data_IF_837386342888
#
_entry.id   IF_837386342888
#
_cell.length_a   1.000
_cell.length_b   1.000
_cell.length_c   1.000
_cell.angle_alpha   90.00
_cell.angle_beta   90.00
_cell.angle_gamma   90.00
#
_symmetry.space_group_name_H-M   'P 1'
#
loop_
_entity.id
_entity.type
_entity.pdbx_description
1 polymer ?
#
# COMPACT_ATOMS: atom_id res chain seq x y z
N UNK A 1 -10.14 36.61 12.64
CA UNK A 1 -9.38 36.14 11.39
C UNK A 1 -11.29 35.64 10.76
N UNK A 2 -11.96 36.66 9.82
CA UNK A 2 -13.13 36.48 9.27
C UNK A 2 -12.88 35.15 8.49
N UNK A 3 -13.49 34.21 8.65
CA UNK A 3 -13.74 33.09 7.70
C UNK A 3 -14.02 33.43 6.67
N UNK A 4 -13.86 33.28 5.20
CA UNK A 4 -13.73 33.46 4.06
C UNK A 4 -15.14 32.68 3.82
N UNK A 5 -16.18 33.47 3.33
CA UNK A 5 -17.69 32.68 3.65
C UNK A 5 -17.78 31.51 2.07
N UNK A 6 -16.57 31.51 1.00
CA UNK A 6 -16.53 30.44 0.44
C UNK A 6 -16.04 28.71 0.66
N UNK A 7 -15.30 28.74 1.78
CA UNK A 7 -14.69 27.88 2.65
C UNK A 7 -15.64 27.61 3.71
N UNK A 8 -16.52 28.82 4.17
CA UNK A 8 -17.92 27.72 4.86
C UNK A 8 -18.84 26.96 4.32
N UNK A 9 -19.18 27.19 3.08
CA UNK A 9 -19.85 26.52 2.08
C UNK A 9 -19.27 24.68 1.77
N UNK A 10 -18.34 24.75 1.88
CA UNK A 10 -17.37 23.57 2.09
C UNK A 10 -18.43 22.23 2.62
N UNK A 11 -18.96 22.21 3.72
CA UNK A 11 -20.02 21.10 4.21
C UNK A 11 -21.31 20.51 3.07
N UNK A 12 -21.71 22.33 3.04
CA UNK A 12 -22.90 21.83 1.91
C UNK A 12 -22.75 21.44 0.56
N UNK A 13 -21.32 21.61 0.04
CA UNK A 13 -21.19 21.51 -0.90
C UNK A 13 -20.56 19.98 -1.08
N UNK A 14 -20.58 19.12 0.04
CA UNK A 14 -20.32 17.79 0.11
C UNK A 14 -21.51 17.34 -0.03
N UNK A 15 -22.46 17.57 0.34
CA UNK A 15 -23.84 17.02 0.38
C UNK A 15 -24.84 16.94 -0.93
N UNK A 16 -24.09 17.90 -2.26
CA UNK A 16 -25.06 18.21 -2.90
C UNK A 16 -24.35 17.68 -4.47
N UNK A 17 -23.08 16.86 -4.27
CA UNK A 17 -23.21 16.14 -5.06
C UNK A 17 -23.98 14.77 -5.42
N UNK A 18 -24.38 14.52 -6.38
CA UNK A 18 -25.57 13.67 -7.45
C UNK A 18 -24.64 12.07 -6.57
N UNK A 19 -25.25 11.31 -7.37
CA UNK A 19 -24.78 9.76 -6.42
C UNK A 19 -23.81 9.64 -6.75
N UNK A 20 -23.04 9.32 -7.94
CA UNK A 20 -21.39 9.42 -8.17
C UNK A 20 -20.57 10.27 -7.21
N UNK A 21 -20.76 11.57 -6.62
CA UNK A 21 -20.22 12.51 -5.89
C UNK A 21 -20.17 11.27 -4.16
N UNK A 22 -21.41 11.24 -3.83
CA UNK A 22 -21.62 10.02 -2.70
C UNK A 22 -20.67 8.64 -2.93
N UNK A 23 -20.67 8.45 -3.99
CA UNK A 23 -19.78 6.81 -3.92
C UNK A 23 -18.34 7.56 -4.03
N UNK A 24 -17.55 8.13 -4.49
CA UNK A 24 -16.41 8.89 -4.17
C UNK A 24 -15.84 9.02 -2.74
N UNK A 25 -16.72 9.83 -2.26
CA UNK A 25 -16.78 10.31 -1.11
C UNK A 25 -16.58 9.16 0.21
N UNK A 26 -17.84 8.40 0.02
CA UNK A 26 -17.45 7.48 0.69
C UNK A 26 -16.49 6.34 0.50
N UNK A 27 -15.67 6.15 -0.61
CA UNK A 27 -14.53 5.27 -1.03
C UNK A 27 -13.47 5.85 -0.01
N UNK A 28 -13.29 7.17 -0.67
CA UNK A 28 -12.06 8.05 0.20
C UNK A 28 -11.99 8.18 1.61
N UNK A 29 -13.44 8.58 2.20
CA UNK A 29 -13.60 8.24 3.49
C UNK A 29 -13.27 6.63 4.17
N UNK A 30 -13.56 5.62 3.98
CA UNK A 30 -13.55 4.26 4.08
C UNK A 30 -12.21 4.05 3.96
N UNK A 31 -11.31 4.25 3.11
CA UNK A 31 -9.98 4.25 2.80
C UNK A 31 -8.89 5.05 4.03
N UNK A 32 -9.53 6.12 4.74
CA UNK A 32 -9.09 6.85 6.21
C UNK A 32 -9.22 5.91 7.08
N UNK A 33 -10.73 5.31 7.19
CA UNK A 33 -10.81 4.77 8.12
C UNK A 33 -10.18 3.32 8.22
N UNK A 34 -9.91 2.98 7.19
CA UNK A 34 -9.10 1.39 7.47
C UNK A 34 -7.88 1.76 7.55
N UNK A 35 -6.96 2.77 6.92
CA UNK A 35 -5.83 3.34 7.24
C UNK A 35 -5.31 3.66 8.46
N UNK A 36 -6.62 4.45 9.61
CA UNK A 36 -6.23 5.16 10.81
C UNK A 36 -6.43 3.94 11.33
N UNK A 37 -7.33 2.87 11.23
CA UNK A 37 -7.70 1.34 12.03
C UNK A 37 -6.45 0.95 12.49
N UNK A 38 -5.64 0.54 11.06
CA UNK A 38 -4.67 -0.47 11.13
C UNK A 38 -3.59 0.40 11.35
N UNK A 39 -3.12 1.58 11.09
CA UNK A 39 -1.87 2.28 12.13
C UNK A 39 -2.09 2.80 13.63
N UNK A 40 -3.34 2.64 13.87
CA UNK A 40 -3.53 2.82 15.71
C UNK A 40 -3.34 1.21 15.97
N UNK A 41 -3.69 0.31 15.26
CA UNK A 41 -3.68 -1.26 15.79
C UNK A 41 -2.25 -1.66 16.14
N UNK A 42 -1.29 -0.85 14.56
CA UNK A 42 0.59 -1.45 14.56
C UNK A 42 0.91 -0.30 16.33
N UNK A 43 0.56 0.72 16.05
CA UNK A 43 1.13 1.47 16.97
C UNK A 43 1.10 0.84 18.68
N UNK A 44 -0.47 0.41 18.34
CA UNK A 44 -0.97 -0.29 19.62
C UNK A 44 0.15 -1.39 19.71
N UNK A 45 0.38 -2.24 18.57
CA UNK A 45 1.14 -3.28 19.31
C UNK A 45 2.54 -2.99 19.18
N UNK A 46 2.98 -1.71 18.72
CA UNK A 46 4.08 -1.67 19.21
C UNK A 46 4.50 -0.93 20.70
N UNK A 47 3.53 -0.37 21.24
CA UNK A 47 3.55 0.54 22.72
C UNK A 47 3.35 -0.53 23.35
N UNK A 48 2.64 -1.81 22.86
CA UNK A 48 2.42 -2.62 23.98
C UNK A 48 3.64 -3.41 23.95
N UNK A 49 4.38 -4.22 22.77
CA UNK A 49 5.25 -4.25 23.39
C UNK A 49 6.78 -3.45 24.27
N UNK A 50 6.68 -2.06 23.69
CA UNK A 50 7.56 -1.40 24.51
C UNK A 50 7.32 -1.36 25.84
N UNK A 51 6.06 -1.54 26.29
CA UNK A 51 5.58 -2.00 27.75
C UNK A 51 6.10 -2.91 28.53
N UNK A 52 5.52 -3.90 27.92
CA UNK A 52 6.35 -5.07 28.06
C UNK A 52 7.57 -5.30 28.53
N UNK A 53 8.38 -4.91 27.53
CA UNK A 53 10.11 -4.75 27.42
C UNK A 53 10.73 -4.15 28.89
N UNK A 54 9.34 -2.71 29.02
CA UNK A 54 10.32 -1.65 30.18
C UNK A 54 9.87 -2.34 31.60
N UNK A 55 8.39 -3.00 31.81
CA UNK A 55 8.00 -3.90 32.83
C UNK A 55 7.79 -5.23 32.11
N UNK A 56 8.49 -6.21 32.51
CA UNK A 56 8.51 -7.64 32.52
C UNK A 56 8.04 -8.72 33.44
N UNK A 57 7.02 -9.30 33.40
CA UNK A 57 6.76 -10.25 33.99
C UNK A 57 6.91 -11.89 34.16
N UNK A 58 7.71 -11.90 32.81
CA UNK A 58 8.30 -13.65 32.34
C UNK A 58 9.49 -13.07 32.60
N UNK A 59 10.13 -14.17 32.22
CA UNK A 59 11.68 -14.63 31.65
C UNK A 59 11.86 -14.43 30.70
N UNK A 60 11.10 -14.44 29.86
CA UNK A 60 10.82 -14.42 28.13
C UNK A 60 11.15 -12.86 28.02
N UNK A 61 10.05 -12.11 28.68
CA UNK A 61 10.01 -10.81 28.51
C UNK A 61 11.55 -9.65 29.00
N UNK A 62 11.71 -10.89 29.81
CA UNK A 62 13.30 -9.95 30.64
C UNK A 62 14.35 -10.28 29.33
N UNK A 63 14.10 -11.18 29.20
CA UNK A 63 15.95 -11.21 27.85
C UNK A 63 15.59 -11.13 26.66
N UNK A 64 14.37 -11.30 26.00
CA UNK A 64 13.82 -10.74 24.46
C UNK A 64 12.88 -10.09 24.46
N UNK A 65 12.57 -9.22 24.96
CA UNK A 65 11.40 -8.02 25.35
C UNK A 65 12.38 -7.07 24.63
N UNK A 66 13.29 -6.40 24.51
CA UNK A 66 14.38 -5.73 23.44
C UNK A 66 14.30 -5.92 22.08
N UNK A 67 14.14 -7.65 21.46
CA UNK A 67 14.46 -8.14 20.37
C UNK A 67 12.65 -7.79 19.68
N UNK A 68 11.92 -8.37 20.27
CA UNK A 68 10.34 -8.09 20.24
C UNK A 68 10.27 -6.47 19.79
N UNK A 69 10.59 -5.73 20.99
CA UNK A 69 10.13 -4.30 20.35
C UNK A 69 10.41 -3.71 19.05
N UNK A 70 12.23 -4.45 18.63
CA UNK A 70 12.80 -4.13 17.14
C UNK A 70 12.36 -4.81 16.19
N UNK A 71 11.43 -5.58 16.60
CA UNK A 71 10.69 -6.95 15.35
C UNK A 71 9.15 -5.78 15.39
N UNK A 72 8.59 -5.13 16.43
CA UNK A 72 7.51 -4.24 16.23
C UNK A 72 7.67 -3.36 15.49
N UNK A 73 9.41 -2.61 15.74
CA UNK A 73 9.36 -1.22 14.95
C UNK A 73 9.79 -1.65 13.46
N UNK A 74 10.15 -2.28 13.71
CA UNK A 74 10.53 -3.16 12.15
C UNK A 74 9.30 -3.13 11.10
N UNK A 75 8.33 -4.00 11.50
CA UNK A 75 6.98 -4.04 11.28
C UNK A 75 6.19 -3.17 10.88
N UNK A 76 6.29 -2.14 12.05
CA UNK A 76 5.74 0.11 11.72
C UNK A 76 6.47 0.39 10.51
N UNK A 77 7.85 -0.22 10.23
CA UNK A 77 8.48 0.48 9.23
C UNK A 77 8.09 -0.02 8.33
N UNK A 78 7.65 -1.36 7.74
CA UNK A 78 7.18 -1.85 6.75
C UNK A 78 6.04 -1.61 6.37
N UNK A 79 5.39 -1.01 7.23
CA UNK A 79 3.63 -0.80 7.33
C UNK A 79 3.57 1.03 6.41
N UNK A 80 4.75 1.44 7.28
CA UNK A 80 4.01 2.67 6.54
C UNK A 80 3.97 3.13 5.18
N UNK A 81 4.73 2.21 4.60
CA UNK A 81 4.89 2.25 2.17
C UNK A 81 3.14 2.26 2.28
N UNK A 82 2.57 0.96 2.52
CA UNK A 82 1.40 0.69 2.06
C UNK A 82 0.49 1.75 2.91
N UNK A 83 0.70 2.19 4.11
CA UNK A 83 -0.42 3.05 4.57
C UNK A 83 -0.19 4.65 3.95
N UNK A 84 0.72 5.64 3.69
CA UNK A 84 1.02 6.19 2.93
C UNK A 84 0.37 6.42 1.53
N UNK A 85 0.42 5.21 0.94
CA UNK A 85 0.02 4.66 -0.46
C UNK A 85 -1.54 4.71 -0.50
N UNK A 86 -1.89 4.24 0.22
CA UNK A 86 -3.61 4.02 0.47
C UNK A 86 -4.12 5.32 0.80
N UNK A 87 -3.55 6.47 1.42
CA UNK A 87 -3.89 7.18 1.99
C UNK A 87 -3.90 8.28 0.58
N UNK A 88 -2.58 8.46 0.34
CA UNK A 88 -2.32 9.36 -1.11
C UNK A 88 -3.22 8.93 -2.17
N UNK A 89 -3.95 7.40 -2.25
CA UNK A 89 -4.70 7.40 -3.23
C UNK A 89 -6.12 7.74 -3.03
N UNK A 90 -6.26 7.93 -1.56
CA UNK A 90 -7.85 8.26 -1.71
C UNK A 90 -8.09 10.13 -1.26
N UNK A 91 -6.95 10.43 -1.35
CA UNK A 91 -6.80 12.03 -1.60
C UNK A 91 -7.47 12.28 -3.19
N UNK A 92 -6.18 11.42 -4.16
CA UNK A 92 -6.56 12.08 -5.38
C UNK A 92 -8.13 11.76 -5.88
N UNK A 93 -8.63 11.13 -5.11
CA UNK A 93 -10.00 10.44 -5.71
C UNK A 93 -10.94 11.79 -5.16
N UNK A 94 -10.20 11.84 -4.25
CA UNK A 94 -11.52 13.21 -3.66
C UNK A 94 -11.33 14.44 -4.67
N UNK A 95 -10.18 14.84 -5.34
CA UNK A 95 -9.74 15.59 -6.58
C UNK A 95 -10.05 15.29 -7.29
N UNK A 96 -9.68 15.07 -8.23
CA UNK A 96 -10.21 14.61 -9.81
C UNK A 96 -11.73 14.47 -10.14
N UNK A 97 -12.78 14.70 -9.19
CA UNK A 97 -14.00 14.76 -9.84
C UNK A 97 -14.40 15.96 -9.01
N UNK A 98 -14.15 16.66 -8.44
CA UNK A 98 -14.65 17.99 -8.08
C UNK A 98 -13.89 19.13 -9.32
N UNK A 99 -12.68 18.93 -9.45
CA UNK A 99 -12.50 19.66 -11.10
C UNK A 99 -13.54 20.36 -12.01
N UNK A 100 -14.45 19.43 -12.41
CA UNK A 100 -15.72 19.96 -13.13
C UNK A 100 -16.50 20.97 -12.24
N UNK A 101 -16.70 20.86 -10.61
CA UNK A 101 -17.69 21.91 -10.13
C UNK A 101 -16.22 23.15 -10.02
N UNK A 102 -15.24 22.77 -9.56
CA UNK A 102 -14.28 23.92 -9.39
C UNK A 102 -14.05 24.54 -10.77
N UNK A 103 -14.26 24.42 -11.79
CA UNK A 103 -14.43 25.10 -13.26
C UNK A 103 -15.59 25.73 -13.34
N UNK A 104 -16.39 25.26 -12.81
CA UNK A 104 -18.15 26.04 -12.79
C UNK A 104 -17.51 27.33 -11.37
N UNK A 105 -17.26 27.03 -10.40
CA UNK A 105 -17.14 28.19 -9.84
C UNK A 105 -15.88 28.91 -10.21
N UNK A 106 -15.26 28.52 -10.56
CA UNK A 106 -14.26 29.66 -11.86
C UNK A 106 -14.95 30.65 -12.66
N UNK A 107 -15.76 29.65 -13.22
CA UNK A 107 -16.68 30.85 -14.15
C UNK A 107 -17.89 31.60 -13.42
N UNK A 108 -17.95 31.32 -12.22
CA UNK A 108 -18.34 31.97 -11.56
C UNK A 108 -17.73 33.47 -11.02
N UNK A 109 -16.44 33.22 -10.87
CA UNK A 109 -15.22 34.38 -10.54
C UNK A 109 -14.65 34.10 -9.26
N UNK A 110 -14.70 32.90 -8.63
CA UNK A 110 -14.20 32.41 -7.74
C UNK A 110 -12.40 32.48 -8.26
N UNK A 111 -11.73 32.93 -6.80
CA UNK A 111 -10.12 32.73 -7.17
C UNK A 111 -9.71 31.11 -7.07
N UNK A 112 -8.75 31.51 -8.03
CA UNK A 112 -7.63 29.97 -8.12
C UNK A 112 -7.53 29.42 -6.24
N UNK A 113 -7.25 30.95 -5.52
CA UNK A 113 -6.86 30.23 -3.72
C UNK A 113 -8.15 30.00 -3.45
N UNK A 114 -8.88 30.52 -3.50
CA UNK A 114 -10.34 30.14 -2.44
C UNK A 114 -10.69 28.60 -3.26
N UNK A 115 -10.39 28.27 -4.20
CA UNK A 115 -10.87 26.69 -5.37
C UNK A 115 -9.70 25.67 -4.97
N UNK A 116 -9.07 26.53 -4.14
CA UNK A 116 -7.85 25.27 -4.30
C UNK A 116 -8.09 25.23 -2.13
N UNK A 117 -8.16 26.38 -1.64
CA UNK A 117 -8.28 25.71 -0.26
C UNK A 117 -9.60 25.33 0.30
N UNK A 118 -10.79 25.32 -0.68
CA UNK A 118 -11.99 24.72 -0.62
C UNK A 118 -11.82 23.20 -0.84
N UNK A 119 -10.85 22.57 -2.02
CA UNK A 119 -10.93 21.26 -2.09
C UNK A 119 -9.77 20.76 -1.04
N UNK A 120 -8.94 21.38 -0.36
CA UNK A 120 -8.22 21.45 0.82
C UNK A 120 -8.76 20.97 2.02
N UNK A 121 -9.98 21.81 2.42
CA UNK A 121 -10.36 21.90 3.24
C UNK A 121 -11.43 20.71 3.33
N UNK A 122 -12.17 20.44 2.25
CA UNK A 122 -13.19 19.07 1.87
C UNK A 122 -12.41 17.70 2.18
N UNK A 123 -11.48 17.91 1.42
CA UNK A 123 -10.62 16.29 1.95
C UNK A 123 -9.84 16.41 3.00
N UNK A 124 -9.13 17.23 3.87
CA UNK A 124 -9.15 17.61 5.38
C UNK A 124 -10.56 16.90 6.15
N UNK A 125 -11.63 17.39 5.95
CA UNK A 125 -12.86 16.87 6.74
C UNK A 125 -13.18 15.52 6.27
N UNK A 126 -12.84 14.90 4.81
CA UNK A 126 -13.12 13.52 4.98
C UNK A 126 -12.40 13.05 5.51
N UNK A 127 -10.57 13.03 5.41
CA UNK A 127 -9.60 12.73 6.27
C UNK A 127 -10.26 12.65 8.16
N UNK A 128 -10.65 13.31 8.50
CA UNK A 128 -10.85 13.87 9.86
C UNK A 128 -12.14 12.62 9.87
N UNK A 129 -13.01 12.68 9.01
CA UNK A 129 -14.39 12.03 9.43
C UNK A 129 -13.54 10.30 9.53
N UNK A 130 -12.89 9.70 8.39
CA UNK A 130 -11.84 8.73 8.18
C UNK A 130 -10.86 8.24 9.63
N UNK A 131 -10.85 9.33 10.33
CA UNK A 131 -9.83 8.89 11.27
C UNK A 131 -10.81 9.02 12.58
N UNK A 132 -11.57 9.35 12.58
CA UNK A 132 -12.73 9.17 13.63
C UNK A 132 -13.05 8.49 13.35
N UNK A 133 -14.06 7.49 12.62
CA UNK A 133 -14.48 5.99 12.15
C UNK A 133 -13.13 5.42 12.29
N UNK A 134 -12.08 5.62 12.11
CA UNK A 134 -11.03 4.65 11.97
C UNK A 134 -10.98 4.56 13.53
N UNK A 135 -10.80 5.23 14.52
CA UNK A 135 -10.86 5.02 15.69
C UNK A 135 -11.51 4.34 16.22
N UNK A 136 -12.99 4.04 15.97
CA UNK A 136 -13.52 3.55 16.53
C UNK A 136 -14.06 1.99 15.73
N UNK A 137 -13.35 1.87 15.02
CA UNK A 137 -13.09 0.70 14.04
C UNK A 137 -11.93 -0.59 15.18
N UNK A 138 -10.82 0.98 15.18
CA UNK A 138 -9.57 0.09 16.26
C UNK A 138 -10.35 -0.26 17.66
N UNK A 139 -11.04 0.75 18.30
CA UNK A 139 -11.41 -0.04 19.47
C UNK A 139 -12.33 -0.94 19.28
N UNK A 140 -13.14 -1.49 18.01
CA UNK A 140 -13.42 -2.36 17.82
C UNK A 140 -12.75 -4.05 17.83
N UNK A 141 -12.10 -3.57 17.18
CA UNK A 141 -10.40 -4.65 16.43
C UNK A 141 -10.03 -5.01 17.81
N UNK A 142 -9.81 -4.33 19.03
CA UNK A 142 -9.13 -4.12 20.28
C UNK A 142 -9.50 -5.84 20.98
N UNK A 143 -10.59 -6.51 20.62
CA UNK A 143 -10.90 -7.60 21.07
C UNK A 143 -10.40 -8.76 20.42
N UNK A 144 -10.29 -8.69 19.29
CA UNK A 144 -9.77 -9.15 18.26
C UNK A 144 -8.63 -9.55 18.26
N UNK A 145 -7.52 -8.32 18.35
CA UNK A 145 -6.20 -8.40 18.65
C UNK A 145 -5.54 -8.86 20.07
N UNK A 146 -6.60 -8.79 20.95
CA UNK A 146 -6.20 -9.61 22.49
C UNK A 146 -6.18 -10.96 22.05
N UNK A 147 -6.77 -11.79 21.15
CA UNK A 147 -6.70 -13.27 21.28
C UNK A 147 -5.58 -13.51 20.52
N UNK A 148 -4.56 -12.60 20.08
CA UNK A 148 -3.47 -13.49 19.81
C UNK A 148 -2.37 -13.20 20.48
N UNK A 149 -2.01 -14.81 20.94
CA UNK A 149 -0.53 -14.87 22.08
C UNK A 149 0.42 -14.50 21.33
N UNK A 150 1.29 -13.60 22.45
CA UNK A 150 2.63 -12.92 21.94
C UNK A 150 3.17 -13.62 23.41
N UNK A 151 4.80 -14.05 23.10
CA UNK A 151 5.63 -14.06 24.25
C UNK A 151 4.41 -15.09 25.46
N UNK A 152 3.82 -16.23 25.06
CA UNK A 152 3.24 -17.14 25.74
C UNK A 152 2.56 -16.66 26.62
N UNK A 153 1.69 -15.61 26.53
CA UNK A 153 0.12 -14.67 26.44
C UNK A 153 -0.67 -13.95 25.71
N UNK A 154 -1.61 -13.88 25.72
CA UNK A 154 -2.44 -12.80 25.25
C UNK A 154 -2.31 -11.44 25.60
N UNK A 155 -2.45 -10.50 24.83
CA UNK A 155 -2.02 -9.01 25.17
C UNK A 155 -3.77 -8.98 25.58
N UNK A 156 -3.26 -8.05 26.83
CA UNK A 156 -4.47 -7.50 27.46
C UNK A 156 -5.06 -6.01 26.43
N UNK A 157 -6.00 -5.11 26.71
CA UNK A 157 -6.58 -4.01 25.97
C UNK A 157 -6.00 -2.88 26.43
N UNK A 158 -6.24 -2.88 27.99
CA UNK A 158 -5.08 -2.19 28.42
C UNK A 158 -3.43 -2.03 27.70
N UNK A 159 -2.62 -2.63 27.29
CA UNK A 159 -1.42 -3.12 26.52
C UNK A 159 -1.64 -2.62 25.37
N UNK A 160 -2.51 -2.72 24.52
CA UNK A 160 -3.01 -2.75 23.33
C UNK A 160 -3.31 -1.08 23.09
N UNK A 161 -3.51 -0.31 23.91
CA UNK A 161 -4.50 1.07 23.78
C UNK A 161 -3.60 1.99 23.93
N UNK A 162 -3.81 2.93 22.32
CA UNK A 162 -2.60 3.82 22.18
C UNK A 162 -2.20 5.04 23.39
N UNK A 163 -3.73 5.03 24.39
CA UNK A 163 -3.31 6.09 25.31
C UNK A 163 -4.40 7.55 23.94
N UNK A 164 -5.20 8.31 24.85
CA UNK A 164 -5.55 9.80 24.39
C UNK A 164 -5.34 10.38 23.60
N UNK A 165 -3.39 10.81 24.08
CA UNK A 165 -2.83 11.51 23.05
C UNK A 165 -2.57 11.14 21.67
N UNK A 166 -2.43 9.77 21.72
CA UNK A 166 -1.55 9.28 19.84
C UNK A 166 -3.15 9.19 19.03
N UNK A 167 -4.18 9.23 19.82
CA UNK A 167 -5.64 9.36 18.90
C UNK A 167 -5.58 10.87 18.79
N UNK A 168 -6.12 11.88 19.65
CA UNK A 168 -5.79 13.00 18.97
C UNK A 168 -5.00 13.52 18.02
N UNK A 169 -4.04 12.81 18.47
CA UNK A 169 -2.34 13.47 17.25
C UNK A 169 -2.99 13.04 15.71
N UNK A 170 -3.89 11.93 15.99
CA UNK A 170 -4.39 10.69 14.53
C UNK A 170 -5.23 11.95 14.02
N UNK A 171 -5.70 12.45 14.93
CA UNK A 171 -6.86 13.63 14.29
C UNK A 171 -7.16 14.53 13.64
N UNK A 172 -5.43 14.94 14.05
CA UNK A 172 -4.96 16.35 13.52
C UNK A 172 -4.08 15.67 12.10
N UNK A 173 -3.11 14.76 12.53
CA UNK A 173 -2.27 14.28 11.51
C UNK A 173 -2.64 14.08 9.95
N UNK A 174 -4.04 12.78 10.40
CA UNK A 174 -4.94 12.10 9.08
C UNK A 174 -5.02 13.40 8.16
N UNK A 175 -5.74 14.35 8.97
CA UNK A 175 -6.60 15.36 8.19
C UNK A 175 -5.53 16.52 7.31
N UNK A 176 -4.59 17.09 7.87
CA UNK A 176 -3.06 17.39 7.56
C UNK A 176 -2.61 16.53 6.29
N UNK A 177 -2.31 15.23 6.46
CA UNK A 177 -1.52 14.58 5.68
C UNK A 177 -2.74 14.44 4.64
N UNK A 178 -3.93 14.92 4.27
CA UNK A 178 -5.05 14.65 3.11
C UNK A 178 -4.89 15.71 2.50
N UNK A 179 -4.96 16.80 3.49
CA UNK A 179 -4.28 17.82 2.38
C UNK A 179 -3.51 18.31 1.87
N UNK A 180 -2.77 17.98 2.46
CA UNK A 180 -1.31 17.80 1.85
C UNK A 180 -1.17 17.08 0.58
N UNK A 181 -1.56 15.59 0.66
CA UNK A 181 -1.41 15.35 0.00
C UNK A 181 -2.61 15.71 -1.43
N UNK A 182 -3.56 16.30 -1.21
CA UNK A 182 -4.86 16.98 -1.79
C UNK A 182 -3.82 18.22 -2.66
N UNK A 183 -2.95 18.65 -1.67
CA UNK A 183 -2.06 19.98 -2.94
C UNK A 183 -1.25 19.59 -3.62
N UNK A 184 -0.59 18.78 -3.25
CA UNK A 184 0.22 18.45 -4.31
C UNK A 184 -0.01 17.78 -5.31
N UNK A 185 -1.22 17.56 -5.17
CA UNK A 185 -2.31 16.97 -6.28
C UNK A 185 -2.53 17.81 -7.49
N UNK A 186 -2.99 18.96 -6.39
CA UNK A 186 -3.67 20.40 -7.28
C UNK A 186 -2.57 20.89 -7.80
N UNK A 187 -1.31 20.99 -7.15
CA UNK A 187 -0.56 21.82 -8.16
C UNK A 187 0.17 21.65 -9.09
N UNK A 188 0.12 19.91 -9.49
CA UNK A 188 0.15 19.61 -10.89
C UNK A 188 -0.53 20.43 -11.86
N UNK A 189 -1.53 20.86 -11.77
CA UNK A 189 -2.37 21.33 -12.66
C UNK A 189 -2.59 22.90 -12.47
N UNK A 190 -1.94 23.44 -11.94
CA UNK A 190 -2.10 24.72 -11.92
C UNK A 190 -1.11 25.22 -12.38
N UNK A 191 0.10 24.86 -12.26
CA UNK A 191 1.63 25.46 -12.69
C UNK A 191 1.80 25.25 -14.26
N UNK A 192 0.96 24.30 -14.87
CA UNK A 192 1.17 24.45 -16.60
C UNK A 192 0.12 23.91 -17.06
N UNK A 193 -1.31 25.10 -17.54
CA UNK A 193 -2.00 24.67 -18.60
C UNK A 193 -1.58 24.26 -20.06
N UNK A 194 -0.54 24.17 -20.32
CA UNK A 194 0.33 24.20 -21.52
C UNK A 194 1.48 22.44 -21.59
N UNK A 195 1.65 22.35 -20.60
CA UNK A 195 1.89 20.58 -20.68
C UNK A 195 1.64 19.68 -20.62
N UNK A 196 -0.19 20.49 -21.17
CA UNK A 196 -0.96 19.08 -21.45
C UNK A 196 -0.56 19.13 -22.93
N UNK A 197 -0.93 20.31 -23.40
CA UNK A 197 -0.25 20.06 -25.20
C UNK A 197 1.00 19.48 -25.08
N UNK A 198 1.98 19.16 -24.75
CA UNK A 198 3.28 18.70 -24.78
C UNK A 198 3.15 17.48 -24.32
N UNK A 199 2.83 16.19 -24.47
CA UNK A 199 2.89 14.98 -23.34
C UNK A 199 4.61 14.85 -23.75
N UNK A 200 4.99 15.41 -22.70
CA UNK A 200 6.76 15.33 -22.53
C UNK A 200 7.20 14.19 -21.78
N UNK A 201 7.55 12.97 -22.41
CA UNK A 201 8.18 12.03 -21.54
C UNK A 201 8.84 11.99 -20.57
N UNK A 202 7.79 11.67 -19.06
CA UNK A 202 8.82 11.74 -17.96
C UNK A 202 10.60 10.99 -17.65
N UNK A 203 11.54 11.91 -17.60
CA UNK A 203 12.66 11.36 -17.07
C UNK A 203 12.73 9.92 -17.40
N UNK A 204 13.39 9.17 -18.13
CA UNK A 204 13.75 7.70 -17.70
C UNK A 204 14.19 7.32 -16.70
N UNK A 205 13.61 5.95 -15.68
CA UNK A 205 14.76 5.49 -14.61
C UNK A 205 16.07 4.91 -15.09
N UNK A 206 17.16 5.38 -13.98
CA UNK A 206 18.54 5.40 -14.34
C UNK A 206 18.79 4.12 -13.90
N UNK A 207 19.83 3.00 -14.93
CA UNK A 207 19.93 1.70 -14.50
C UNK A 207 21.19 1.89 -13.21
N UNK A 208 21.39 3.03 -13.22
CA UNK A 208 22.42 2.73 -11.47
C UNK A 208 21.57 2.46 -10.19
N UNK A 209 20.29 2.87 -10.35
CA UNK A 209 19.63 2.10 -8.82
C UNK A 209 19.54 0.60 -9.27
N UNK A 210 20.06 0.08 -10.06
CA UNK A 210 19.50 -1.28 -9.82
C UNK A 210 21.03 -1.89 -9.86
N UNK A 211 22.25 -1.05 -10.58
CA UNK A 211 23.68 -1.52 -9.54
C UNK A 211 23.57 -1.25 -8.57
N UNK A 212 23.30 -0.24 -7.90
CA UNK A 212 23.31 -0.10 -6.68
C UNK A 212 22.65 -0.91 -5.58
N UNK A 213 21.54 -1.34 -6.62
CA UNK A 213 20.77 -2.26 -5.68
C UNK A 213 21.68 -3.56 -5.60
N UNK A 214 22.11 -4.22 -6.54
CA UNK A 214 22.37 -5.45 -6.71
C UNK A 214 24.12 -5.61 -6.04
N UNK A 215 25.27 -4.13 -5.31
CA UNK A 215 25.89 -4.00 -5.11
C UNK A 215 25.92 -4.00 -3.12
N UNK A 216 24.63 -3.85 -2.79
CA UNK A 216 23.79 -3.62 -1.40
C UNK A 216 23.55 -4.88 -1.45
N UNK A 217 22.78 -5.64 -2.27
CA UNK A 217 22.51 -6.80 -1.99
C UNK A 217 23.57 -8.09 -1.64
N UNK A 218 24.86 -7.79 -2.78
CA UNK A 218 25.87 -8.45 -2.83
C UNK A 218 26.61 -8.28 -1.89
N UNK A 219 27.10 -7.22 -0.97
CA UNK A 219 27.90 -7.28 0.02
C UNK A 219 27.21 -7.16 1.10
N UNK A 220 25.54 -7.57 1.23
CA UNK A 220 24.79 -8.53 2.54
C UNK A 220 25.45 -9.42 2.48
N UNK A 221 25.20 -10.41 1.45
CA UNK A 221 25.51 -11.74 1.30
C UNK A 221 26.66 -12.32 1.51
N UNK A 222 28.01 -11.11 1.30
CA UNK A 222 29.13 -12.15 1.51
C UNK A 222 29.32 -11.40 3.20
N UNK A 223 28.76 -10.54 3.54
CA UNK A 223 28.98 -10.06 5.40
C UNK A 223 27.97 -11.37 5.84
N UNK A 224 27.20 -11.91 5.16
CA UNK A 224 25.74 -13.15 5.62
C UNK A 224 27.00 -14.24 5.58
N UNK A 225 27.78 -14.62 4.84
CA UNK A 225 28.17 -15.90 4.22
C UNK A 225 29.58 -16.02 4.94
N UNK A 226 30.21 -14.80 5.43
CA UNK A 226 31.46 -15.04 7.09
C UNK A 226 30.53 -15.81 8.17
N UNK A 227 30.70 -16.77 8.02
CA UNK A 227 30.48 -17.60 9.08
C UNK A 227 30.99 -17.62 10.60
N UNK A 228 30.04 -18.04 11.38
CA UNK A 228 29.82 -17.40 13.08
C UNK A 228 29.76 -16.23 13.27
N UNK A 229 28.40 -15.92 13.51
CA UNK A 229 27.65 -14.46 14.26
C UNK A 229 26.88 -15.10 15.50
N UNK A 230 27.38 -14.16 16.51
CA UNK A 230 26.66 -14.40 17.56
C UNK A 230 25.04 -14.16 17.46
N UNK A 231 24.47 -15.14 18.40
CA UNK A 231 22.69 -14.75 18.07
C UNK A 231 22.37 -12.70 17.76
N UNK A 232 22.48 -12.32 18.43
CA UNK A 232 22.56 -11.01 18.63
C UNK A 232 23.18 -10.63 17.19
N UNK A 233 24.13 -10.72 16.81
CA UNK A 233 25.38 -10.05 15.41
C UNK A 233 23.65 -10.96 14.09
N UNK A 234 23.10 -11.79 14.17
CA UNK A 234 22.31 -12.51 13.41
C UNK A 234 21.14 -12.05 13.17
N UNK A 235 20.75 -11.48 14.21
CA UNK A 235 19.26 -10.83 14.11
C UNK A 235 19.54 -9.68 13.37
N UNK A 236 20.63 -8.82 13.68
CA UNK A 236 21.10 -7.71 13.56
C UNK A 236 21.35 -7.13 11.69
N UNK A 237 21.76 -8.43 11.77
CA UNK A 237 22.30 -8.71 10.15
C UNK A 237 20.76 -8.97 9.38
N UNK A 238 20.11 -9.66 10.07
CA UNK A 238 18.88 -9.87 8.84
C UNK A 238 17.92 -8.69 9.00
N UNK A 239 18.40 -7.84 10.09
CA UNK A 239 17.14 -6.67 10.04
C UNK A 239 17.57 -5.88 9.33
N UNK A 240 18.79 -5.36 9.31
CA UNK A 240 19.64 -4.60 8.04
C UNK A 240 19.46 -5.36 7.27
N UNK A 241 19.37 -6.35 6.18
CA UNK A 241 18.91 -6.81 5.26
C UNK A 241 17.41 -6.89 4.72
N UNK A 242 16.65 -6.91 5.51
CA UNK A 242 15.23 -6.49 5.45
C UNK A 242 15.28 -5.08 5.10
N UNK A 243 16.24 -4.13 5.93
CA UNK A 243 15.79 -2.53 5.51
C UNK A 243 16.37 -2.03 4.09
N UNK A 244 17.52 -3.33 3.37
CA UNK A 244 18.38 -2.96 2.57
C UNK A 244 17.73 -3.33 1.47
N UNK A 245 17.20 -4.44 1.33
CA UNK A 245 15.69 -5.32 0.51
C UNK A 245 14.86 -4.07 0.36
N UNK A 246 13.93 -3.79 1.51
CA UNK A 246 12.71 -2.93 1.06
C UNK A 246 13.80 -1.29 0.23
N UNK A 247 14.31 -1.08 0.33
CA UNK A 247 15.05 0.26 0.17
C UNK A 247 15.42 -0.12 -1.54
N UNK A 248 16.32 -1.10 -1.75
CA UNK A 248 16.58 -1.35 -2.60
C UNK A 248 15.19 -1.92 -3.85
N UNK A 249 14.58 -2.69 -3.67
CA UNK A 249 13.19 -2.65 -3.96
C UNK A 249 12.32 -1.27 -4.16
N UNK A 250 12.46 -0.72 -3.34
CA UNK A 250 11.56 0.69 -3.63
C UNK A 250 12.57 1.76 -4.41
N UNK A 251 13.89 1.57 -4.78
CA UNK A 251 14.45 2.01 -6.03
C UNK A 251 14.39 1.64 -7.34
N UNK A 252 14.58 0.01 -7.10
CA UNK A 252 14.07 -0.94 -8.50
C UNK A 252 12.96 -0.99 -9.22
N UNK A 253 11.87 -1.33 -8.29
CA UNK A 253 10.68 -1.50 -8.94
C UNK A 253 10.41 -0.87 -9.87
N UNK A 254 10.16 0.56 -10.20
CA UNK A 254 9.50 1.23 -11.07
C UNK A 254 10.45 0.46 -12.35
N UNK A 255 12.04 0.86 -12.32
CA UNK A 255 12.36 0.36 -13.43
C UNK A 255 12.43 -0.60 -13.65
N UNK A 256 11.86 -1.83 -13.19
CA UNK A 256 11.38 -3.63 -13.47
C UNK A 256 10.27 -3.65 -13.94
N UNK A 257 9.29 -2.57 -13.22
CA UNK A 257 7.71 -2.26 -14.07
C UNK A 257 8.20 -1.78 -15.56
N UNK A 258 9.02 -0.63 -15.83
CA UNK A 258 9.23 -0.20 -17.16
C UNK A 258 10.42 -1.18 -18.05
N UNK A 259 10.71 -1.83 -17.69
CA UNK A 259 11.54 -3.32 -18.55
C UNK A 259 10.72 -4.24 -18.73
N UNK A 260 9.36 -4.34 -17.86
CA UNK A 260 8.77 -5.88 -18.00
C UNK A 260 7.42 -4.61 -19.08
N UNK A 261 7.35 -3.46 -18.97
CA UNK A 261 6.38 -2.60 -19.80
C UNK A 261 7.01 -3.24 -21.69
N UNK A 262 8.20 -2.98 -21.24
CA UNK A 262 8.89 -2.66 -22.54
C UNK A 262 9.17 -4.54 -23.22
N UNK A 263 9.30 -5.16 -22.67
CA UNK A 263 9.08 -6.80 -22.98
C UNK A 263 7.63 -6.77 -23.33
N UNK A 264 6.58 -6.74 -22.54
CA UNK A 264 5.44 -6.92 -22.83
C UNK A 264 5.29 -6.29 -24.24
N UNK A 265 5.53 -4.98 -24.58
CA UNK A 265 5.34 -4.34 -25.94
C UNK A 265 5.80 -4.91 -27.20
N UNK A 266 7.50 -5.59 -27.04
CA UNK A 266 7.69 -6.57 -27.86
C UNK A 266 7.30 -7.55 -28.36
N UNK A 267 6.33 -7.84 -27.26
CA UNK A 267 5.91 -9.49 -27.64
C UNK A 267 4.16 -9.17 -27.78
N UNK A 268 3.16 -8.37 -27.86
CA UNK A 268 2.09 -7.23 -27.89
C UNK A 268 1.60 -8.40 -29.66
N UNK A 269 0.85 -9.07 -29.30
CA UNK A 269 0.13 -10.05 -30.38
C UNK A 269 -1.08 -9.14 -30.54
N UNK A 270 -2.11 -8.99 -29.40
CA UNK A 270 -3.52 -8.59 -29.47
C UNK A 270 -3.36 -7.12 -29.23
N UNK A 271 -4.57 -6.59 -29.49
CA UNK A 271 -4.82 -4.79 -29.03
C UNK A 271 -4.86 -5.08 -27.55
N UNK A 272 -5.25 -5.97 -26.63
CA UNK A 272 -5.39 -6.04 -25.25
C UNK A 272 -3.84 -6.01 -24.81
N UNK A 273 -2.56 -6.67 -24.95
CA UNK A 273 -1.50 -6.75 -25.10
C UNK A 273 -0.64 -5.47 -25.56
N UNK A 274 -1.05 -4.65 -26.29
CA UNK A 274 -0.76 -3.68 -26.77
C UNK A 274 -0.67 -2.48 -25.96
N UNK A 275 -2.14 -2.52 -25.83
CA UNK A 275 -2.46 -1.01 -24.78
C UNK A 275 -1.78 -1.47 -23.08
N UNK A 276 -2.16 -2.68 -22.99
CA UNK A 276 -2.03 -2.99 -21.29
C UNK A 276 -0.44 -2.39 -21.59
N UNK A 277 0.51 -2.53 -22.71
CA UNK A 277 1.76 -2.32 -22.38
C UNK A 277 2.33 -0.95 -22.59
N UNK A 278 1.38 -0.39 -23.62
CA UNK A 278 1.81 1.02 -23.40
C UNK A 278 1.31 2.03 -22.41
N UNK A 279 0.18 1.84 -21.50
CA UNK A 279 -0.62 2.16 -20.52
C UNK A 279 0.24 1.82 -19.42
N UNK A 280 1.06 0.95 -18.86
CA UNK A 280 2.33 0.42 -18.13
C UNK A 280 3.81 1.25 -18.43
N UNK A 281 3.97 1.62 -19.73
CA UNK A 281 4.90 2.54 -20.12
C UNK A 281 5.05 4.08 -19.99
N UNK A 282 3.46 4.32 -19.76
CA UNK A 282 3.67 5.80 -19.71
C UNK A 282 4.24 6.05 -18.86
N UNK A 283 3.61 5.60 -17.30
CA UNK A 283 4.46 6.01 -16.27
C UNK A 283 4.21 4.57 -15.33
N UNK A 284 5.60 3.92 -15.30
CA UNK A 284 5.68 2.57 -14.45
C UNK A 284 5.49 3.14 -13.05
N UNK A 285 6.20 4.96 -13.02
CA UNK A 285 6.34 4.64 -11.71
C UNK A 285 4.74 4.65 -10.69
N UNK A 286 3.48 5.29 -11.34
CA UNK A 286 2.30 5.33 -10.78
C UNK A 286 1.87 3.67 -10.70
N UNK A 287 2.36 3.10 -11.67
CA UNK A 287 2.04 1.57 -11.50
C UNK A 287 2.64 0.63 -10.08
N UNK A 288 4.03 0.96 -9.78
CA UNK A 288 4.82 0.67 -9.27
C UNK A 288 4.20 1.28 -7.53
N UNK A 289 4.02 2.79 -7.65
CA UNK A 289 3.08 3.18 -6.25
C UNK A 289 1.96 2.28 -5.99
N UNK A 290 1.01 1.29 -7.08
CA UNK A 290 0.11 0.48 -6.65
C UNK A 290 0.43 -0.59 -6.25
N UNK A 291 1.73 -1.15 -7.09
CA UNK A 291 1.82 -2.49 -6.52
C UNK A 291 2.65 -3.15 -5.65
N UNK A 292 3.61 -1.70 -5.40
CA UNK A 292 4.89 -1.57 -4.77
C UNK A 292 4.76 -2.79 -3.28
N UNK A 293 3.57 -2.23 -2.70
CA UNK A 293 3.50 -2.60 -1.22
C UNK A 293 3.06 -3.86 -1.15
N UNK A 294 2.27 -4.63 -2.40
CA UNK A 294 2.91 -6.10 -2.65
C UNK A 294 3.64 -6.53 -2.93
N UNK A 295 4.59 -6.12 -3.41
CA UNK A 295 6.13 -6.55 -3.29
C UNK A 295 6.60 -6.58 -2.61
N UNK A 296 6.45 -5.72 -1.52
CA UNK A 296 7.12 -5.64 -0.01
C UNK A 296 6.47 -6.65 0.81
N UNK A 297 4.98 -7.16 1.14
CA UNK A 297 4.09 -8.20 1.44
C UNK A 297 5.00 -9.43 0.94
N UNK A 298 5.29 -9.48 -0.36
CA UNK A 298 5.80 -10.78 -0.85
C UNK A 298 7.03 -10.90 -0.35
N UNK A 299 7.94 -10.34 -0.59
CA UNK A 299 8.98 -10.38 0.02
C UNK A 299 9.07 -10.77 1.69
N UNK A 300 8.30 -10.15 2.01
CA UNK A 300 8.62 -10.39 3.51
C UNK A 300 8.27 -12.35 3.79
N UNK A 301 6.70 -12.79 2.46
CA UNK A 301 6.40 -13.76 2.49
C UNK A 301 7.46 -14.43 2.39
N UNK A 302 8.45 -14.27 1.04
CA UNK A 302 9.55 -15.23 0.92
C UNK A 302 10.87 -15.40 2.18
N UNK A 303 10.89 -14.43 2.50
CA UNK A 303 11.57 -14.40 4.41
C UNK A 303 11.15 -15.69 5.15
N UNK A 304 9.42 -15.57 5.07
CA UNK A 304 8.89 -15.92 6.24
C UNK A 304 8.91 -18.05 5.56
N UNK A 305 8.92 -17.99 4.80
CA UNK A 305 9.46 -19.19 3.59
C UNK A 305 10.68 -20.43 4.58
N UNK A 306 11.45 -19.65 5.67
CA UNK A 306 12.57 -19.86 5.84
C UNK A 306 11.83 -20.50 7.60
N UNK A 307 11.11 -20.08 8.11
CA UNK A 307 10.69 -19.73 9.96
C UNK A 307 10.35 -21.49 10.28
N UNK A 308 9.65 -21.93 9.02
CA UNK A 308 9.42 -23.75 9.09
C UNK A 308 10.91 -24.41 9.93
N UNK A 309 11.47 -24.15 9.21
CA UNK A 309 13.14 -24.41 9.23
C UNK A 309 14.13 -24.67 10.70
N UNK A 310 13.74 -23.15 11.00
CA UNK A 310 14.10 -22.52 12.24
C UNK A 310 12.84 -23.62 13.27
N UNK A 311 12.02 -23.61 13.60
CA UNK A 311 11.24 -24.05 14.01
C UNK A 311 11.70 -25.86 14.23
N UNK A 312 11.90 -26.23 13.34
CA UNK A 312 12.07 -27.87 13.45
C UNK A 312 13.66 -27.93 14.19
N UNK A 313 14.68 -27.32 14.49
CA UNK A 313 15.73 -27.59 14.24
C UNK A 313 16.18 -27.20 16.08
N UNK A 314 15.47 -27.38 17.03
CA UNK A 314 16.14 -27.28 18.53
C UNK A 314 15.13 -27.39 19.71
N UNK A 315 15.37 -28.26 20.28
CA UNK A 315 14.91 -28.37 21.54
C UNK A 315 14.43 -27.95 23.01
N UNK A 316 14.71 -26.36 22.79
CA UNK A 316 14.43 -26.07 23.23
C UNK A 316 12.86 -25.05 23.53
N UNK A 317 12.35 -24.99 24.58
CA UNK A 317 11.16 -24.19 25.03
C UNK A 317 10.93 -22.56 24.28
N UNK A 318 12.38 -22.19 24.48
CA UNK A 318 12.07 -20.29 24.54
C UNK A 318 12.39 -20.42 23.13
N UNK A 319 12.74 -20.92 22.23
CA UNK A 319 13.57 -20.86 20.65
C UNK A 319 11.89 -21.34 19.92
N UNK A 320 11.73 -22.27 20.75
CA UNK A 320 9.75 -22.40 19.97
C UNK A 320 8.98 -21.38 19.73
N UNK A 321 8.64 -20.88 20.80
CA UNK A 321 7.92 -19.79 21.43
C UNK A 321 8.13 -18.73 20.48
N UNK A 322 9.68 -18.23 20.40
CA UNK A 322 10.03 -17.08 19.60
C UNK A 322 9.68 -17.37 18.06
N UNK A 323 10.23 -18.52 17.96
CA UNK A 323 9.82 -18.99 16.28
C UNK A 323 8.21 -18.90 15.74
N UNK A 324 7.25 -19.54 17.10
CA UNK A 324 5.84 -19.06 16.55
C UNK A 324 5.51 -17.65 16.62
N UNK A 325 5.78 -16.76 17.53
CA UNK A 325 5.56 -15.44 17.73
C UNK A 325 6.13 -14.72 16.30
N UNK A 326 7.24 -15.19 15.66
CA UNK A 326 7.83 -14.63 14.80
C UNK A 326 7.20 -14.85 13.59
N UNK A 327 6.03 -16.48 13.53
CA UNK A 327 5.48 -16.88 12.20
C UNK A 327 4.45 -15.93 12.37
N UNK A 328 3.25 -15.73 13.69
CA UNK A 328 2.97 -14.78 13.98
C UNK A 328 2.52 -13.37 13.78
N UNK A 329 3.25 -12.88 13.96
CA UNK A 329 3.85 -11.20 13.78
C UNK A 329 4.00 -10.96 12.35
N UNK A 330 4.83 -12.28 11.38
CA UNK A 330 5.18 -11.90 10.11
C UNK A 330 3.70 -12.05 9.37
N UNK A 331 2.86 -13.27 9.64
CA UNK A 331 1.26 -13.15 9.13
C UNK A 331 0.89 -12.18 9.05
N UNK A 332 0.07 -11.86 10.37
CA UNK A 332 -0.33 -10.71 10.91
C UNK A 332 0.05 -9.34 9.77
N UNK A 333 1.81 -8.85 10.03
CA UNK A 333 2.51 -7.82 9.06
C UNK A 333 1.91 -8.29 7.51
N UNK A 334 1.82 -9.24 7.07
CA UNK A 334 2.19 -9.38 5.40
C UNK A 334 -0.08 -9.32 5.08
N UNK A 335 -0.67 -10.06 6.38
CA UNK A 335 -2.40 -10.08 5.81
C UNK A 335 -2.66 -8.20 5.94
N UNK A 336 -1.99 -7.57 7.27
CA UNK A 336 -2.37 -6.29 6.64
C UNK A 336 -2.00 -5.43 5.67
N UNK A 337 -0.97 -6.23 5.25
CA UNK A 337 -0.05 -5.57 3.98
C UNK A 337 -0.71 -5.58 2.30
N UNK A 338 -1.28 -7.00 2.55
CA UNK A 338 -2.04 -7.29 1.61
C UNK A 338 -2.95 -6.95 1.27
N UNK A 339 -4.06 -6.88 2.86
CA UNK A 339 -5.34 -5.93 2.58
C UNK A 339 -5.18 -4.40 2.31
N UNK A 340 -4.38 -3.42 2.60
CA UNK A 340 -4.02 -2.28 2.56
C UNK A 340 -3.79 -2.28 0.80
N UNK A 341 -2.65 -3.30 0.18
CA UNK A 341 -2.24 -2.78 -1.19
C UNK A 341 -3.53 -3.79 -1.58
N UNK A 342 -4.56 -4.02 -1.58
CA UNK A 342 -6.04 -4.64 -2.43
C UNK A 342 -6.94 -3.70 -1.92
N UNK A 343 -7.05 -2.83 -1.11
CA UNK A 343 -7.81 -1.78 -0.88
C UNK A 343 -7.01 -0.65 -2.19
N UNK A 344 -5.54 -0.19 -1.72
CA UNK A 344 -5.18 0.70 -2.43
C UNK A 344 -5.53 0.78 -4.15
N UNK A 345 -5.27 -0.60 -4.86
CA UNK A 345 -5.35 -1.38 -6.02
C UNK A 345 -7.15 -1.05 -6.52
N UNK A 346 -7.64 -1.49 -5.66
CA UNK A 346 -9.49 -1.53 -5.65
C UNK A 346 -9.58 -0.18 -6.11
N UNK A 347 -9.07 0.96 -5.26
CA UNK A 347 -9.33 2.52 -5.49
C UNK A 347 -8.04 2.92 -7.07
N UNK A 348 -7.50 2.61 -6.87
CA UNK A 348 -6.79 3.18 -8.21
C UNK A 348 -7.58 2.50 -9.46
N UNK A 349 -8.22 1.46 -9.04
CA UNK A 349 -9.05 0.98 -10.50
C UNK A 349 -10.04 1.66 -10.69
N UNK A 350 -10.79 2.23 -9.65
CA UNK A 350 -12.26 2.72 -9.79
C UNK A 350 -11.29 4.32 -10.06
N UNK A 351 -10.62 5.01 -9.35
CA UNK A 351 -10.38 6.43 -10.16
C UNK A 351 -9.89 5.99 -11.63
N UNK A 352 -8.88 4.77 -12.06
CA UNK A 352 -8.73 4.52 -13.97
C UNK A 352 -10.19 4.78 -14.66
N UNK A 353 -10.80 4.28 -14.11
CA UNK A 353 -12.34 4.16 -14.81
C UNK A 353 -12.80 5.01 -14.88
N UNK A 354 -12.79 6.19 -13.93
CA UNK A 354 -13.81 7.82 -13.71
C UNK A 354 -12.68 8.17 -14.12
N UNK A 355 -11.58 8.43 -14.32
CA UNK A 355 -10.91 9.63 -14.94
C UNK A 355 -11.39 9.41 -16.56
N UNK A 356 -11.05 8.15 -17.29
CA UNK A 356 -11.42 8.08 -18.54
C UNK A 356 -12.61 7.65 -19.07
N UNK A 357 -13.77 7.71 -18.45
CA UNK A 357 -15.11 7.36 -18.48
C UNK A 357 -15.13 8.12 -20.12
N UNK A 358 -15.05 9.26 -20.61
CA UNK A 358 -14.88 10.11 -21.55
C UNK A 358 -14.50 8.85 -22.56
N UNK A 359 -13.28 8.69 -22.51
CA UNK A 359 -12.68 7.79 -23.54
C UNK A 359 -13.08 6.59 -23.78
N UNK A 360 -13.66 6.06 -22.89
CA UNK A 360 -14.14 4.73 -22.59
C UNK A 360 -15.84 5.00 -23.61
N UNK A 361 -16.79 6.04 -23.27
CA UNK A 361 -17.37 6.46 -23.53
C UNK A 361 -17.45 5.99 -25.26
N UNK A 362 -16.05 6.73 -25.39
CA UNK A 362 -16.49 7.49 -27.09
C UNK A 362 -15.76 5.99 -27.58
N UNK A 363 -15.22 5.59 -27.21
CA UNK A 363 -14.28 4.26 -27.51
C UNK A 363 -15.43 3.18 -28.08
N UNK A 364 -16.21 2.90 -27.00
CA UNK A 364 -17.27 2.13 -27.21
C UNK A 364 -18.54 2.75 -27.83
N UNK A 365 -18.86 3.83 -28.77
CA UNK A 365 -19.60 4.44 -29.49
C UNK A 365 -19.02 4.35 -30.64
N UNK A 366 -17.47 4.51 -30.74
CA UNK A 366 -16.92 4.06 -32.25
C UNK A 366 -17.00 2.06 -32.55
N UNK A 367 -17.78 1.85 -31.69
CA UNK A 367 -17.92 0.14 -31.60
C UNK A 367 -16.85 -1.17 -31.46
N UNK A 368 -15.52 -0.19 -30.67
CA UNK A 368 -14.50 -1.24 -29.37
C UNK A 368 -15.63 -1.82 -28.66
N UNK A 369 -15.76 -3.36 -29.03
CA UNK A 369 -16.18 -4.50 -28.03
C UNK A 369 -15.35 -4.29 -26.30
N UNK A 370 -16.82 -4.12 -25.72
CA UNK A 370 -16.94 -4.40 -24.21
C UNK A 370 -16.11 -5.32 -23.42
N UNK A 371 -15.95 -6.37 -23.99
CA UNK A 371 -14.73 -7.95 -23.84
C UNK A 371 -13.27 -7.28 -23.65
N UNK A 372 -12.77 -6.18 -24.79
CA UNK A 372 -11.62 -6.09 -24.73
C UNK A 372 -11.02 -4.80 -23.65
N UNK A 373 -12.38 -4.10 -22.94
CA UNK A 373 -11.92 -3.09 -21.90
C UNK A 373 -11.99 -3.86 -20.61
N UNK A 374 -12.11 -5.05 -20.27
CA UNK A 374 -12.16 -6.30 -19.12
C UNK A 374 -10.91 -6.61 -19.37
N UNK A 375 -10.40 -7.24 -20.87
CA UNK A 375 -9.09 -8.17 -20.98
C UNK A 375 -7.94 -7.06 -20.73
N UNK A 376 -7.92 -5.48 -20.90
CA UNK A 376 -7.05 -4.64 -21.19
C UNK A 376 -6.99 -4.66 -19.07
N UNK A 377 -7.75 -4.55 -18.59
CA UNK A 377 -8.09 -3.89 -17.23
C UNK A 377 -7.57 -5.03 -16.23
N UNK A 378 -8.09 -6.69 -16.51
CA UNK A 378 -7.37 -7.62 -16.27
C UNK A 378 -5.46 -7.60 -15.79
N UNK A 379 -5.25 -7.09 -17.68
CA UNK A 379 -3.78 -7.42 -17.78
C UNK A 379 -2.91 -6.79 -17.19
N UNK A 380 -3.67 -5.09 -17.14
CA UNK A 380 -2.97 -3.95 -15.95
C UNK A 380 -2.67 -4.16 -14.99
N UNK A 381 -3.87 -5.13 -14.15
CA UNK A 381 -3.35 -5.40 -12.78
C UNK A 381 -2.52 -6.79 -13.11
N UNK A 382 -2.75 -8.04 -13.44
CA UNK A 382 -2.40 -9.02 -13.20
C UNK A 382 -1.00 -9.29 -13.65
N UNK A 383 -0.27 -8.84 -14.58
CA UNK A 383 0.78 -8.93 -14.97
C UNK A 383 1.62 -7.72 -14.78
N UNK A 384 1.71 -7.05 -13.69
CA UNK A 384 2.33 -5.90 -12.82
C UNK A 384 2.35 -6.90 -11.55
N UNK A 385 1.90 -7.56 -11.18
CA UNK A 385 0.77 -8.05 -9.65
C UNK A 385 1.65 -9.21 -9.78
N UNK A 386 1.60 -10.04 -10.76
CA UNK A 386 2.52 -11.75 -10.21
C UNK A 386 3.96 -11.51 -10.59
N UNK A 387 4.60 -10.51 -11.33
CA UNK A 387 5.98 -10.08 -11.51
C UNK A 387 6.54 -9.50 -10.22
N UNK A 388 5.74 -8.65 -10.03
CA UNK A 388 6.13 -8.39 -8.51
C UNK A 388 6.37 -8.84 -7.41
N UNK A 389 5.05 -9.66 -7.19
CA UNK A 389 5.35 -10.73 -6.27
C UNK A 389 5.72 -11.88 -6.35
N UNK A 390 6.18 -12.51 -7.53
CA UNK A 390 6.73 -13.67 -7.95
C UNK A 390 8.34 -13.34 -7.56
N UNK A 391 8.71 -12.37 -8.59
CA UNK A 391 10.05 -11.43 -8.24
C UNK A 391 10.38 -11.00 -6.62
N UNK A 392 9.56 -10.12 -6.08
CA UNK A 392 9.88 -10.08 -5.03
C UNK A 392 10.29 -10.99 -3.75
N UNK A 393 9.49 -12.16 -3.82
CA UNK A 393 9.35 -13.42 -3.02
C UNK A 393 10.56 -14.35 -3.67
N UNK A 394 10.85 -14.60 -4.56
CA UNK A 394 12.50 -15.00 -5.42
C UNK A 394 13.44 -14.44 -5.03
N UNK A 395 13.46 -13.00 -4.90
CA UNK A 395 14.56 -12.08 -4.28
C UNK A 395 15.04 -12.05 -2.54
N UNK A 396 13.75 -12.50 -2.24
CA UNK A 396 13.70 -12.55 -0.59
C UNK A 396 15.04 -13.96 -0.72
N UNK A 397 14.46 -15.14 -1.09
CA UNK A 397 14.72 -16.61 -0.76
C UNK A 397 16.21 -16.47 -1.85
N UNK A 398 16.78 -15.91 -2.32
CA UNK A 398 18.03 -15.81 -3.14
C UNK A 398 18.39 -14.57 -1.72
N UNK A 399 18.24 -13.76 -1.42
CA UNK A 399 18.94 -12.64 -0.35
C UNK A 399 19.09 -13.41 0.96
N UNK A 400 18.52 -14.55 1.02
CA UNK A 400 18.42 -15.27 2.48
C UNK A 400 19.18 -16.86 2.53
N UNK A 401 19.95 -16.89 1.04
CA UNK A 401 19.88 -18.11 0.53
C UNK A 401 21.49 -18.42 1.56
N UNK A 402 22.37 -17.71 1.91
CA UNK A 402 23.66 -17.83 2.55
C UNK A 402 23.22 -18.26 4.06
N UNK A 403 22.54 -17.59 4.52
CA UNK A 403 22.26 -17.88 5.76
C UNK A 403 21.81 -19.22 5.85
N UNK A 404 20.97 -19.99 5.16
CA UNK A 404 19.33 -20.90 5.50
C UNK A 404 20.25 -21.88 4.72
N UNK A 405 21.22 -21.71 3.37
CA UNK A 405 21.45 -22.67 2.88
C UNK A 405 20.43 -23.29 1.34
N UNK A 406 20.77 -24.64 1.11
CA UNK A 406 19.66 -25.53 0.23
C UNK A 406 18.23 -25.64 1.38
N UNK A 407 18.32 -25.75 2.62
CA UNK A 407 17.44 -25.82 3.41
C UNK A 407 16.18 -24.99 3.57
N UNK A 408 16.33 -23.66 3.10
CA UNK A 408 15.64 -22.65 3.18
C UNK A 408 14.45 -22.76 1.63
N UNK A 409 14.92 -23.71 0.69
CA UNK A 409 14.19 -23.97 -0.72
C UNK A 409 13.66 -25.29 -0.69
N UNK A 410 14.30 -26.43 -0.32
CA UNK A 410 13.86 -28.17 0.02
C UNK A 410 12.79 -28.18 1.15
N UNK A 411 12.46 -27.27 1.80
CA UNK A 411 11.68 -27.20 3.18
C UNK A 411 9.94 -27.41 2.04
N UNK A 412 9.41 -28.54 2.54
CA UNK A 412 7.78 -28.57 1.78
C UNK A 412 6.92 -27.73 2.43
N UNK A 413 7.17 -27.08 3.91
CA UNK A 413 6.09 -26.84 4.83
C UNK A 413 6.37 -25.31 4.67
N UNK A 414 7.51 -24.40 3.96
CA UNK A 414 7.83 -23.32 4.03
C UNK A 414 7.77 -22.66 2.30
N UNK A 415 7.83 -23.72 1.23
CA UNK A 415 7.53 -23.34 0.00
C UNK A 415 5.72 -23.53 0.23
N UNK A 416 5.05 -24.44 0.74
CA UNK A 416 3.73 -24.49 1.04
C UNK A 416 3.08 -23.21 1.56
N UNK A 417 4.18 -22.61 2.45
CA UNK A 417 3.46 -21.44 3.40
C UNK A 417 3.51 -20.48 2.52
N UNK A 418 4.67 -19.90 1.55
CA UNK A 418 5.32 -18.87 0.56
C UNK A 418 3.85 -18.75 -0.44
N UNK A 419 3.78 -20.02 -0.77
CA UNK A 419 2.73 -20.48 -2.33
C UNK A 419 1.60 -19.87 -1.90
N UNK A 420 0.77 -20.26 -0.38
CA UNK A 420 -0.50 -20.11 0.37
C UNK A 420 -0.72 -18.55 0.01
N UNK A 421 0.29 -18.09 1.35
CA UNK A 421 0.48 -16.69 0.98
C UNK A 421 0.25 -15.75 -0.10
N UNK A 422 1.09 -15.93 -0.86
CA UNK A 422 1.58 -15.37 -2.42
C UNK A 422 0.20 -15.11 -3.31
N UNK A 423 -0.43 -16.51 -3.15
CA UNK A 423 -1.97 -17.07 -3.63
C UNK A 423 -3.21 -16.33 -3.13
N UNK A 424 -2.81 -16.66 -1.40
CA UNK A 424 -4.23 -15.46 -0.95
C UNK A 424 -3.85 -13.72 -0.93
N UNK A 425 -3.01 -13.46 -1.09
CA UNK A 425 -2.90 -11.86 -1.10
C UNK A 425 -2.86 -11.72 -2.97
N UNK A 426 -2.57 -12.21 -3.85
CA UNK A 426 -3.06 -11.90 -4.98
C UNK A 426 -4.67 -11.71 -5.22
N UNK A 427 -5.12 -13.10 -4.82
CA UNK A 427 -6.34 -13.90 -4.69
C UNK A 427 -7.06 -12.29 -3.96
N UNK A 428 -6.67 -11.62 -3.24
CA UNK A 428 -7.24 -10.65 -2.59
C UNK A 428 -7.58 -9.25 -3.14
N UNK A 429 -5.74 -8.87 -3.55
CA UNK A 429 -6.17 -7.99 -4.41
C UNK A 429 -6.85 -8.38 -5.82
N UNK A 430 -6.91 -9.40 -6.53
CA UNK A 430 -7.78 -9.80 -7.49
C UNK A 430 -9.51 -9.77 -7.57
N UNK A 431 -10.08 -9.99 -6.18
CA UNK A 431 -10.91 -9.77 -5.76
C UNK A 431 -11.74 -8.33 -5.87
N UNK A 432 -11.00 -7.75 -4.63
CA UNK A 432 -10.86 -6.11 -4.80
C UNK A 432 -10.53 -5.22 -6.43
N UNK A 433 -10.22 -5.60 -7.06
CA UNK A 433 -10.15 -5.19 -8.43
C UNK A 433 -11.47 -5.63 -9.33
N UNK A 434 -11.86 -6.69 -8.79
CA UNK A 434 -12.99 -7.07 -9.36
C UNK A 434 -14.67 -6.62 -8.82
N UNK A 435 -14.30 -6.22 -7.69
CA UNK A 435 -15.28 -5.59 -6.83
C UNK A 435 -15.42 -4.05 -7.73
N UNK A 436 -14.57 -3.51 -8.57
CA UNK A 436 -14.68 -2.29 -9.47
C UNK A 436 -15.32 -2.79 -11.07
N UNK A 437 -15.60 -3.87 -10.96
CA UNK A 437 -16.61 -4.45 -12.30
C UNK A 437 -18.14 -3.72 -12.36
N UNK A 438 -18.68 -3.53 -11.16
CA UNK A 438 -19.93 -2.74 -11.38
C UNK A 438 -20.14 -1.43 -11.81
N UNK A 439 -19.06 -0.66 -11.42
CA UNK A 439 -18.71 0.47 -11.44
C UNK A 439 -18.33 1.00 -13.44
N UNK A 440 -17.90 -0.14 -13.65
CA UNK A 440 -16.76 -0.06 -15.13
C UNK A 440 -18.80 -0.62 -16.23
N UNK A 441 -19.12 -1.25 -15.07
CA UNK A 441 -20.66 -1.67 -15.88
C UNK A 441 -21.33 -0.17 -16.21
N UNK A 442 -21.47 0.43 -15.01
CA UNK A 442 -22.28 1.46 -15.01
C UNK A 442 -21.91 2.98 -16.14
N UNK A 443 -20.65 3.15 -15.96
CA UNK A 443 -20.03 3.97 -17.24
C UNK A 443 -19.85 3.48 -18.59
N UNK A 444 -20.02 2.33 -18.39
CA UNK A 444 -20.28 2.02 -20.24
C UNK A 444 -21.53 1.63 -20.46
N UNK A 445 -22.69 1.90 -19.92
CA UNK A 445 -23.95 1.85 -19.71
C UNK A 445 -24.37 3.61 -19.99
N UNK A 446 -24.13 4.32 -19.37
CA UNK A 446 -23.88 5.90 -19.47
C UNK A 446 -23.13 6.09 -20.87
N UNK A 447 -24.06 6.08 -21.81
CA UNK A 447 -23.88 6.77 -23.17
C UNK A 447 -23.78 7.95 -23.23
N UNK A 448 -24.26 8.95 -22.65
CA UNK A 448 -24.30 10.27 -22.32
C UNK A 448 -23.26 11.17 -22.49
N UNK A 449 -22.72 11.32 -23.74
CA UNK A 449 -21.57 11.96 -23.53
C UNK A 449 -21.53 13.55 -23.48
N UNK A 450 -22.41 14.14 -22.86
CA UNK A 450 -22.33 15.37 -22.60
C UNK A 450 -21.28 16.65 -23.07
N UNK A 451 -21.35 17.10 -24.15
CA UNK A 451 -20.38 18.56 -24.50
C UNK A 451 -19.84 18.83 -23.46
N UNK A 452 -18.81 19.07 -22.77
CA UNK A 452 -18.10 20.05 -21.95
C UNK A 452 -18.29 21.40 -22.60
#
# INVERSE_FOLDING_TARGET
MSANPVLALAPRLQRAGGRDGRTTTALAATAFTVSTALTLSVVGALTGFVERAAHPVTELEREAGSFYVVLAVTATILLVVPLLTLGGAAARLGVARRDARLAALRLLGATPREVVGLALVETALQGLAGAVAGTALYGALLPVWTQVPFQGRAFTAGELWVGVPVVLAAWVAVPLLAAVSGAVSLRRVVVSPLGVAQRTTRPGLRAVRVVVAVVAVGAFMVVSAVGQMAAAVLITVLLTGLALAFLTMNAVGPWVLGVLGRLQLRWARTPAQLLAARRLLDDPRAVWRVVGGLGLASFVAGCLAVVPVLAGGGGDPVGDVVARDLLTGALLTLGITFLLAAASAGIAQAAAVLDRRRELALARLAGVPGELFDQVRRREVLVPLLVVSVGSAVAALVMFFPLFGLAAVTAPSGILLLVGCLGGGVAMVLAATEASRPLLRRVLADTVVRAD
#
